data_IF_889707870223
#
_entry.id   IF_889707870223
#
_cell.length_a   1.000
_cell.length_b   1.000
_cell.length_c   1.000
_cell.angle_alpha   90.00
_cell.angle_beta   90.00
_cell.angle_gamma   90.00
#
_symmetry.space_group_name_H-M   'P 1'
#
loop_
_entity.id
_entity.type
_entity.pdbx_description
1 polymer ?
#
# COMPACT_ATOMS: atom_id res chain seq x y z
N UNK A 1 -17.19 12.03 -18.56
CA UNK A 1 -17.02 11.88 -17.40
C UNK A 1 -17.83 12.98 -16.86
N UNK A 2 -18.09 14.23 -17.57
CA UNK A 2 -19.35 14.98 -16.71
C UNK A 2 -20.94 14.78 -16.35
N UNK A 3 -20.74 13.74 -17.60
CA UNK A 3 -22.27 13.48 -18.59
C UNK A 3 -22.32 11.90 -17.86
N UNK A 4 -21.22 11.23 -18.33
CA UNK A 4 -21.35 9.92 -18.14
C UNK A 4 -21.28 8.84 -16.97
N UNK A 5 -20.49 10.00 -15.99
CA UNK A 5 -19.97 9.38 -14.53
C UNK A 5 -20.56 10.32 -14.06
N UNK A 6 -21.49 11.67 -14.08
CA UNK A 6 -22.11 12.93 -13.45
C UNK A 6 -21.23 13.57 -12.48
N UNK A 7 -19.80 13.64 -12.92
CA UNK A 7 -18.79 14.56 -12.06
C UNK A 7 -18.76 15.81 -12.30
N UNK A 8 -19.02 16.77 -11.18
CA UNK A 8 -19.25 18.20 -11.49
C UNK A 8 -18.00 18.60 -11.92
N UNK A 9 -17.64 19.11 -12.97
CA UNK A 9 -16.35 19.43 -13.55
C UNK A 9 -16.63 20.87 -14.10
N UNK A 10 -16.11 21.69 -12.98
CA UNK A 10 -16.15 23.21 -13.02
C UNK A 10 -15.09 23.92 -13.73
N UNK A 11 -13.48 23.19 -14.32
CA UNK A 11 -12.95 23.88 -14.66
C UNK A 11 -11.85 22.84 -15.64
N UNK A 12 -11.33 23.33 -16.88
CA UNK A 12 -10.10 22.45 -17.44
C UNK A 12 -9.47 24.09 -17.74
N UNK A 13 -8.06 23.32 -17.57
CA UNK A 13 -6.75 24.35 -17.41
C UNK A 13 -5.77 23.75 -18.05
N UNK A 14 -5.33 24.01 -19.12
CA UNK A 14 -3.97 23.74 -20.05
C UNK A 14 -3.29 24.80 -20.17
N UNK A 15 -1.83 23.80 -19.76
CA UNK A 15 -0.79 24.32 -19.59
C UNK A 15 -0.14 25.30 -20.94
N UNK A 16 0.26 26.55 -20.49
CA UNK A 16 0.85 27.65 -21.60
C UNK A 16 2.00 27.01 -22.30
N UNK A 17 2.98 26.25 -21.60
CA UNK A 17 3.79 25.09 -21.89
C UNK A 17 3.87 23.70 -21.65
N UNK A 18 4.49 22.94 -22.65
CA UNK A 18 4.53 21.51 -22.68
C UNK A 18 4.87 21.12 -21.06
N UNK A 19 4.35 20.12 -20.67
CA UNK A 19 5.04 19.59 -19.23
C UNK A 19 4.68 17.98 -19.36
N UNK A 20 5.98 17.41 -19.14
CA UNK A 20 6.35 15.96 -19.71
C UNK A 20 7.22 15.64 -18.08
N UNK A 21 7.25 14.10 -18.07
CA UNK A 21 7.84 13.54 -16.73
C UNK A 21 8.50 12.46 -17.87
N UNK A 22 9.81 12.08 -17.38
CA UNK A 22 10.56 11.05 -18.20
C UNK A 22 10.91 9.39 -17.47
N UNK A 23 10.65 8.47 -17.37
CA UNK A 23 11.08 7.57 -16.53
C UNK A 23 12.32 7.11 -16.42
N UNK A 24 13.04 6.94 -15.50
CA UNK A 24 14.62 6.96 -15.18
C UNK A 24 14.61 5.61 -14.09
N UNK A 25 15.29 4.85 -14.08
CA UNK A 25 16.02 3.89 -13.64
C UNK A 25 17.21 3.86 -12.80
N UNK A 26 17.22 4.13 -11.64
CA UNK A 26 18.57 4.21 -10.47
C UNK A 26 19.48 2.65 -10.93
N UNK A 27 20.70 3.29 -10.27
CA UNK A 27 21.73 2.11 -10.36
C UNK A 27 21.60 0.62 -9.39
N UNK A 28 20.50 1.22 -8.42
CA UNK A 28 19.71 0.12 -7.72
C UNK A 28 18.76 -0.39 -8.01
N UNK A 29 18.32 -0.35 -9.08
CA UNK A 29 17.36 -0.63 -9.98
C UNK A 29 15.73 -0.37 -9.74
N UNK A 30 15.76 0.54 -9.10
CA UNK A 30 14.30 1.54 -8.20
C UNK A 30 13.59 2.73 -9.52
N UNK A 31 12.55 2.70 -9.85
CA UNK A 31 12.51 3.60 -10.42
C UNK A 31 11.63 5.17 -10.47
N UNK A 32 12.35 6.13 -10.99
CA UNK A 32 12.56 7.41 -10.84
C UNK A 32 11.77 8.28 -12.09
N UNK A 33 11.85 9.45 -11.77
CA UNK A 33 11.13 10.23 -12.77
C UNK A 33 12.07 12.03 -12.81
N UNK A 34 12.07 12.25 -14.09
CA UNK A 34 12.80 13.44 -14.23
C UNK A 34 11.77 14.40 -15.12
N UNK A 35 11.45 16.31 -14.59
CA UNK A 35 10.34 16.36 -15.02
C UNK A 35 10.78 17.90 -15.63
N UNK A 36 9.81 17.93 -16.69
CA UNK A 36 9.97 19.46 -17.35
C UNK A 36 8.80 20.54 -17.20
N UNK A 37 8.63 21.38 -17.57
CA UNK A 37 7.70 22.28 -17.29
C UNK A 37 6.57 22.61 -16.19
N UNK A 38 7.62 21.90 -14.72
CA UNK A 38 6.83 22.12 -13.89
C UNK A 38 6.32 23.63 -13.38
N UNK A 39 7.16 24.61 -13.80
CA UNK A 39 6.52 26.05 -13.42
C UNK A 39 5.12 26.13 -14.43
N UNK A 40 4.93 26.06 -15.53
CA UNK A 40 3.53 26.00 -16.22
C UNK A 40 2.41 25.31 -15.75
N UNK A 41 2.72 23.89 -14.97
CA UNK A 41 1.74 22.93 -14.25
C UNK A 41 1.44 23.98 -12.66
N UNK A 42 2.37 24.47 -11.67
CA UNK A 42 2.08 25.16 -10.84
C UNK A 42 1.08 26.72 -10.93
N UNK A 43 1.60 27.40 -12.02
CA UNK A 43 0.78 28.82 -12.54
C UNK A 43 -0.78 27.94 -12.53
N UNK A 44 -0.87 26.65 -13.51
CA UNK A 44 -2.43 26.47 -13.53
C UNK A 44 -3.05 26.12 -12.14
N UNK A 45 -2.41 25.98 -11.22
CA UNK A 45 -3.07 26.13 -10.13
C UNK A 45 -3.52 27.48 -9.26
N UNK A 46 -2.46 28.33 -9.60
CA UNK A 46 -2.53 29.47 -8.95
C UNK A 46 -4.06 29.90 -10.00
N UNK A 47 -4.88 29.61 -10.93
CA UNK A 47 -5.54 30.08 -11.49
C UNK A 47 -6.84 29.49 -10.91
N UNK A 48 -7.06 28.10 -10.32
CA UNK A 48 -7.97 27.43 -9.61
C UNK A 48 -8.63 28.67 -8.35
N UNK A 49 -10.37 28.41 -8.48
CA UNK A 49 -10.95 28.87 -7.33
C UNK A 49 -11.08 28.45 -6.54
N UNK A 50 -10.76 28.81 -5.36
CA UNK A 50 -10.85 28.54 -3.88
C UNK A 50 -12.26 27.49 -4.04
N UNK A 51 -13.00 27.37 -4.69
CA UNK A 51 -14.11 25.97 -4.61
C UNK A 51 -13.56 24.64 -5.11
N UNK A 52 -12.79 24.71 -5.82
CA UNK A 52 -11.78 23.38 -6.12
C UNK A 52 -11.40 22.60 -4.89
N UNK A 53 -11.77 21.31 -4.76
CA UNK A 53 -11.96 20.58 -4.18
C UNK A 53 -10.94 19.33 -4.44
N UNK A 54 -10.58 19.13 -5.63
CA UNK A 54 -10.20 18.15 -6.19
C UNK A 54 -8.97 18.44 -7.75
N UNK A 55 -8.24 17.71 -8.53
CA UNK A 55 -7.37 18.05 -9.22
C UNK A 55 -7.31 16.44 -9.90
N UNK A 56 -7.19 16.76 -10.84
CA UNK A 56 -6.73 15.81 -11.85
C UNK A 56 -5.85 16.31 -12.81
N UNK A 57 -4.65 15.59 -13.69
CA UNK A 57 -3.82 16.10 -13.83
C UNK A 57 -3.07 14.94 -14.94
N UNK A 58 -3.46 15.37 -16.41
CA UNK A 58 -3.34 14.81 -17.38
C UNK A 58 -2.14 15.18 -18.18
N UNK A 59 -0.45 14.51 -18.57
CA UNK A 59 -0.04 14.80 -18.95
C UNK A 59 0.69 13.23 -19.71
N UNK A 60 1.81 13.79 -20.58
CA UNK A 60 2.63 12.53 -21.01
C UNK A 60 3.93 12.23 -20.08
N UNK A 61 4.24 11.10 -20.00
CA UNK A 61 5.10 10.06 -19.45
C UNK A 61 6.35 9.61 -20.30
N UNK A 62 6.97 9.99 -21.16
CA UNK A 62 8.00 9.46 -21.95
C UNK A 62 8.85 8.65 -21.12
N UNK A 63 8.48 7.39 -21.99
CA UNK A 63 9.25 5.82 -21.46
C UNK A 63 10.16 5.83 -22.84
N UNK A 64 11.46 4.96 -23.04
CA UNK A 64 11.77 4.55 -24.49
C UNK A 64 10.90 3.24 -24.75
N UNK A 65 11.35 2.72 -26.06
CA UNK A 65 10.51 1.76 -26.56
C UNK A 65 11.16 0.65 -26.05
N UNK A 66 12.13 0.52 -25.73
CA UNK A 66 12.88 -0.88 -25.20
C UNK A 66 12.06 -1.01 -24.11
N UNK A 67 11.62 -0.18 -22.96
CA UNK A 67 11.21 -0.64 -21.61
C UNK A 67 9.87 -0.57 -21.74
N UNK A 68 9.37 0.06 -22.72
CA UNK A 68 8.06 -0.21 -22.76
C UNK A 68 7.81 -1.33 -23.41
N UNK A 69 7.83 -2.05 -24.32
CA UNK A 69 8.13 -3.69 -24.55
C UNK A 69 8.83 -4.39 -23.84
N UNK A 70 9.96 -4.27 -23.27
CA UNK A 70 10.44 -5.25 -22.19
C UNK A 70 8.61 -5.12 -20.95
N UNK A 71 8.42 -3.70 -20.39
CA UNK A 71 7.36 -4.30 -19.34
C UNK A 71 6.22 -5.03 -19.88
N UNK A 72 5.41 -4.65 -21.34
CA UNK A 72 4.89 -5.47 -21.80
C UNK A 72 4.96 -7.02 -21.84
N UNK A 73 5.40 -6.90 -22.49
CA UNK A 73 6.54 -8.65 -22.88
C UNK A 73 6.66 -9.17 -20.87
N UNK A 74 6.34 -8.73 -20.09
CA UNK A 74 6.34 -9.41 -18.82
C UNK A 74 7.92 -9.40 -18.18
N UNK A 75 8.87 -8.42 -18.17
CA UNK A 75 9.93 -8.05 -18.20
C UNK A 75 9.81 -7.87 -16.32
N UNK A 76 11.24 -8.74 -15.61
CA UNK A 76 10.30 -8.22 -14.01
C UNK A 76 11.31 -6.60 -13.98
N UNK A 77 10.57 -5.78 -14.07
CA UNK A 77 11.35 -4.05 -14.13
C UNK A 77 10.00 -3.64 -13.75
N UNK A 78 10.17 -2.46 -12.45
CA UNK A 78 9.18 -1.66 -11.99
C UNK A 78 8.35 -0.94 -13.01
N UNK A 79 7.28 -0.77 -12.58
CA UNK A 79 6.40 -0.08 -13.71
C UNK A 79 7.08 1.04 -14.05
N UNK A 80 7.23 1.36 -15.41
CA UNK A 80 8.03 2.84 -15.86
C UNK A 80 7.32 3.97 -15.48
N UNK A 81 5.65 3.68 -15.24
CA UNK A 81 5.04 5.03 -15.02
C UNK A 81 5.41 5.54 -13.97
N UNK A 82 4.81 4.63 -12.75
CA UNK A 82 4.72 4.53 -11.73
C UNK A 82 5.20 5.53 -10.53
N UNK A 83 6.89 5.71 -10.31
CA UNK A 83 7.57 6.54 -10.09
C UNK A 83 7.27 7.38 -10.29
N UNK A 84 7.36 8.52 -11.76
CA UNK A 84 6.96 9.47 -11.88
C UNK A 84 5.81 9.97 -11.80
N UNK A 85 4.56 9.08 -12.13
CA UNK A 85 3.39 9.51 -11.14
C UNK A 85 3.18 9.84 -9.78
N UNK A 86 3.88 8.92 -9.17
CA UNK A 86 4.25 9.06 -7.45
C UNK A 86 4.96 10.09 -6.91
N UNK A 87 5.59 10.67 -7.74
CA UNK A 87 6.85 11.64 -7.13
C UNK A 87 5.91 13.41 -7.62
N UNK A 88 4.97 13.10 -9.22
CA UNK A 88 4.43 13.91 -8.92
C UNK A 88 3.48 14.81 -8.52
N UNK A 89 2.39 13.61 -8.13
CA UNK A 89 0.98 13.27 -6.87
C UNK A 89 1.57 14.07 -5.94
N UNK A 90 2.20 13.05 -5.39
CA UNK A 90 3.11 13.65 -4.13
C UNK A 90 3.44 14.85 -3.44
N UNK A 91 4.59 15.35 -4.87
CA UNK A 91 4.89 17.18 -5.03
C UNK A 91 3.53 18.21 -4.97
N UNK A 92 2.56 17.74 -6.03
CA UNK A 92 1.85 18.75 -5.99
C UNK A 92 0.65 18.59 -4.57
N UNK A 93 0.27 17.56 -4.29
CA UNK A 93 -0.52 17.24 -2.44
C UNK A 93 0.09 17.74 -1.57
N UNK A 94 1.36 17.67 -1.21
CA UNK A 94 2.44 18.64 -0.33
C UNK A 94 2.29 20.44 -0.59
N UNK A 95 2.31 20.58 -1.65
CA UNK A 95 2.15 21.65 -2.20
C UNK A 95 0.40 22.69 -2.02
N UNK A 96 -0.48 21.78 -2.41
CA UNK A 96 -1.68 21.63 -2.42
C UNK A 96 -2.28 21.07 -1.16
N UNK A 97 -3.04 21.33 -0.50
CA UNK A 97 -2.89 20.77 0.17
C UNK A 97 -5.02 19.69 0.28
N UNK A 98 -4.96 18.90 -0.89
CA UNK A 98 -6.35 18.33 -1.60
C UNK A 98 -6.05 17.24 -2.38
N UNK A 99 -7.18 16.49 -2.64
CA UNK A 99 -6.95 15.63 -3.19
C UNK A 99 -6.74 15.77 -4.65
N UNK A 100 -5.19 15.21 -5.34
CA UNK A 100 -4.67 15.55 -6.38
C UNK A 100 -3.73 14.10 -7.14
N UNK A 101 -4.93 14.01 -8.31
CA UNK A 101 -4.45 12.46 -9.09
C UNK A 101 -3.48 12.72 -10.08
N UNK A 102 -2.67 11.50 -11.17
CA UNK A 102 -2.11 12.60 -12.11
C UNK A 102 -2.82 10.64 -12.79
N UNK A 103 -3.17 11.33 -14.36
CA UNK A 103 -3.25 10.25 -15.32
C UNK A 103 -2.20 10.44 -16.67
N UNK A 104 -1.11 9.11 -16.67
CA UNK A 104 -0.57 9.19 -18.13
C UNK A 104 -1.22 9.52 -19.31
N UNK A 105 -0.91 10.42 -19.91
CA UNK A 105 -1.62 10.59 -21.38
C UNK A 105 -0.26 10.17 -22.35
N UNK A 106 -0.97 8.64 -22.74
CA UNK A 106 -0.09 8.26 -24.06
C UNK A 106 -0.85 8.70 -25.39
N UNK A 107 -0.16 9.68 -26.22
CA UNK A 107 -0.19 10.66 -27.34
C UNK A 107 0.14 9.59 -28.27
N UNK A 108 0.59 8.51 -28.65
CA UNK A 108 0.67 7.74 -29.49
C UNK A 108 0.23 6.63 -29.47
N UNK A 109 -0.71 6.13 -30.58
CA UNK A 109 -1.26 5.25 -30.32
C UNK A 109 -0.18 3.51 -30.75
N UNK A 110 0.86 3.84 -31.49
CA UNK A 110 1.67 2.83 -31.24
C UNK A 110 1.96 2.81 -29.45
N UNK A 111 1.91 3.43 -28.77
CA UNK A 111 2.39 3.28 -27.00
C UNK A 111 1.34 2.56 -26.55
N UNK A 112 0.07 2.67 -26.84
CA UNK A 112 -1.23 2.25 -26.65
C UNK A 112 -1.38 0.76 -26.45
N UNK A 113 -1.97 -0.47 -25.57
CA UNK A 113 -2.33 -1.80 -26.01
C UNK A 113 -3.43 -1.74 -26.10
N UNK A 114 -4.46 -0.53 -26.74
CA UNK A 114 -5.67 -0.62 -26.69
C UNK A 114 -6.11 -1.83 -27.49
N UNK A 115 -7.20 -2.57 -27.15
CA UNK A 115 -7.51 -3.74 -27.90
C UNK A 115 -6.50 -5.07 -27.56
N UNK A 116 -5.70 -4.84 -26.80
CA UNK A 116 -4.99 -6.14 -26.15
C UNK A 116 -4.85 -5.89 -25.06
N UNK A 117 -4.52 -7.08 -24.24
CA UNK A 117 -5.19 -7.24 -22.80
C UNK A 117 -3.32 -8.12 -22.57
N UNK A 118 -2.23 -6.82 -21.81
CA UNK A 118 -1.19 -8.10 -21.47
C UNK A 118 -1.35 -8.37 -20.13
N UNK A 119 -1.53 -7.86 -18.91
CA UNK A 119 -1.82 -8.47 -18.05
C UNK A 119 -3.62 -8.27 -17.56
N UNK A 120 -4.10 -8.79 -16.67
CA UNK A 120 -5.22 -9.22 -16.05
C UNK A 120 -5.76 -7.80 -15.71
N UNK A 121 -4.48 -7.20 -14.66
CA UNK A 121 -4.53 -6.23 -13.83
C UNK A 121 -4.35 -4.72 -14.52
N UNK A 122 -4.20 -4.74 -15.66
CA UNK A 122 -3.85 -3.57 -16.74
C UNK A 122 -5.37 -3.32 -17.68
N UNK A 123 -6.25 -3.71 -17.31
CA UNK A 123 -7.66 -3.71 -18.30
C UNK A 123 -7.94 -2.22 -18.34
N UNK A 124 -7.40 -1.62 -17.92
CA UNK A 124 -8.01 -0.08 -18.11
C UNK A 124 -6.88 0.50 -19.72
N UNK A 125 -6.07 -0.02 -19.73
CA UNK A 125 -5.03 0.04 -21.72
C UNK A 125 -5.79 -0.43 -22.37
N UNK A 126 -6.64 -1.56 -22.59
CA UNK A 126 -7.66 -2.28 -23.46
C UNK A 126 -8.61 -1.17 -24.14
N UNK A 127 -8.74 0.16 -23.31
CA UNK A 127 -9.96 1.02 -23.35
C UNK A 127 -9.86 2.59 -23.70
N UNK A 128 -8.53 2.97 -23.22
CA UNK A 128 -8.26 4.34 -22.72
C UNK A 128 -6.75 4.43 -22.94
N UNK A 129 -5.87 5.13 -23.64
CA UNK A 129 -4.95 6.40 -24.06
C UNK A 129 -4.41 7.36 -22.80
N UNK A 130 -5.57 7.95 -22.61
CA UNK A 130 -5.66 8.93 -21.25
C UNK A 130 -5.88 8.62 -19.91
N UNK A 131 -6.46 7.23 -19.80
CA UNK A 131 -6.54 6.83 -18.53
C UNK A 131 -7.51 7.70 -17.45
N UNK A 132 -7.88 8.91 -17.89
CA UNK A 132 -8.42 9.91 -17.01
C UNK A 132 -9.95 9.65 -16.69
N UNK A 133 -10.72 8.65 -17.30
CA UNK A 133 -11.80 8.58 -16.69
C UNK A 133 -11.79 7.52 -15.30
N UNK A 134 -10.40 6.72 -15.47
CA UNK A 134 -10.09 6.17 -14.06
C UNK A 134 -9.88 6.46 -12.60
N UNK A 135 -9.20 7.51 -13.32
CA UNK A 135 -8.65 8.47 -12.23
C UNK A 135 -9.66 9.70 -11.53
N UNK A 136 -10.46 9.79 -12.60
CA UNK A 136 -11.38 11.18 -12.18
C UNK A 136 -12.34 10.01 -11.24
N UNK A 137 -12.07 8.89 -11.54
CA UNK A 137 -13.64 8.15 -10.68
C UNK A 137 -13.28 8.06 -9.38
N UNK A 138 -11.77 7.77 -9.16
CA UNK A 138 -11.69 7.81 -7.68
C UNK A 138 -11.44 8.80 -6.80
N UNK A 139 -10.65 10.10 -7.58
CA UNK A 139 -10.55 11.19 -7.12
C UNK A 139 -12.45 11.67 -6.51
N UNK A 140 -12.99 11.66 -7.13
CA UNK A 140 -14.38 11.96 -6.33
C UNK A 140 -14.75 11.28 -4.96
N UNK A 141 -13.85 10.52 -4.73
CA UNK A 141 -14.21 9.64 -3.59
C UNK A 141 -12.74 9.44 -2.07
N UNK A 142 -11.79 10.24 -2.85
CA UNK A 142 -10.74 10.33 -2.43
C UNK A 142 -10.41 10.98 -0.89
N UNK A 143 -9.51 10.47 -0.04
CA UNK A 143 -10.05 11.39 1.03
C UNK A 143 -8.91 12.40 1.03
N UNK A 144 -9.17 14.10 1.78
CA UNK A 144 -8.67 15.26 1.80
C UNK A 144 -7.36 14.84 2.61
N UNK A 145 -6.34 15.00 1.60
CA UNK A 145 -4.97 15.23 2.71
C UNK A 145 -5.46 16.47 3.71
N UNK A 146 -4.83 16.81 4.98
CA UNK A 146 -4.65 17.71 5.74
C UNK A 146 -3.66 18.05 6.64
N UNK A 147 -2.76 19.23 6.39
CA UNK A 147 -1.75 19.37 7.18
C UNK A 147 -2.25 19.08 8.26
N UNK A 148 -0.99 18.64 8.72
CA UNK A 148 -0.72 18.04 10.30
C UNK A 148 -0.68 19.37 11.28
N UNK A 149 -0.51 20.65 10.76
CA UNK A 149 -0.27 21.71 11.98
C UNK A 149 -0.91 22.54 11.81
N UNK A 150 -2.63 22.44 11.00
CA UNK A 150 -3.49 23.01 10.92
C UNK A 150 -4.87 22.92 11.45
N UNK A 151 -5.08 21.55 11.79
CA UNK A 151 -5.72 21.21 12.97
C UNK A 151 -5.56 19.71 13.65
N UNK A 152 -6.32 20.41 14.64
CA UNK A 152 -6.46 18.99 15.79
C UNK A 152 -7.76 18.08 15.05
N UNK A 153 -7.08 16.99 14.80
CA UNK A 153 -7.95 16.06 14.27
C UNK A 153 -9.17 15.77 14.76
N UNK A 154 -10.04 15.77 14.00
CA UNK A 154 -11.66 15.73 14.27
C UNK A 154 -12.35 14.23 14.48
N UNK A 155 -13.19 13.55 14.48
CA UNK A 155 -13.74 12.25 14.34
C UNK A 155 -14.21 11.63 12.66
N UNK A 156 -13.17 12.84 11.98
CA UNK A 156 -13.83 12.42 10.66
C UNK A 156 -12.38 12.04 9.73
N UNK A 157 -11.23 12.62 10.40
CA UNK A 157 -9.63 12.30 10.33
C UNK A 157 -9.75 11.05 10.43
N UNK A 158 -8.62 10.16 9.85
CA UNK A 158 -7.70 9.37 9.90
C UNK A 158 -6.72 9.81 10.20
N UNK A 159 -6.21 9.32 11.24
CA UNK A 159 -4.56 9.75 11.75
C UNK A 159 -3.84 8.25 12.26
N UNK A 160 -2.70 8.73 12.27
CA UNK A 160 -1.59 7.36 12.44
C UNK A 160 -2.23 6.60 13.98
N UNK A 161 -2.87 6.77 14.69
CA UNK A 161 -3.67 6.56 16.08
C UNK A 161 -4.69 5.85 15.74
N UNK A 162 -5.17 5.48 14.08
CA UNK A 162 -6.08 5.00 13.86
C UNK A 162 -6.11 3.67 13.27
N UNK A 163 -5.05 3.66 12.93
CA UNK A 163 -3.69 2.40 11.90
C UNK A 163 -3.94 1.39 12.85
N UNK A 164 -4.31 -0.01 12.96
CA UNK A 164 -4.47 -1.10 13.84
C UNK A 164 -3.13 -2.05 12.97
N UNK A 165 -2.78 -1.89 11.83
CA UNK A 165 -1.99 -3.04 10.87
C UNK A 165 -1.66 -2.67 9.67
N UNK A 166 -0.40 -2.81 9.69
CA UNK A 166 0.40 -2.40 8.10
C UNK A 166 0.62 -3.81 7.68
N UNK A 167 -0.07 -3.87 6.17
CA UNK A 167 0.25 -5.14 5.37
C UNK A 167 1.03 -4.77 4.05
N UNK A 168 2.20 -5.13 3.87
CA UNK A 168 3.00 -5.48 3.06
C UNK A 168 3.39 -6.43 2.41
N UNK A 169 3.94 -6.75 1.30
CA UNK A 169 4.59 -7.50 0.57
C UNK A 169 6.08 -8.01 1.66
N UNK A 170 6.73 -9.05 1.80
CA UNK A 170 7.45 -9.11 2.77
C UNK A 170 9.18 -8.94 2.11
N UNK A 171 9.04 -8.89 1.18
CA UNK A 171 10.32 -7.87 -0.09
C UNK A 171 10.08 -6.75 -0.29
N UNK A 172 9.33 -5.91 0.62
CA UNK A 172 8.95 -4.48 -0.16
C UNK A 172 8.78 -3.57 1.45
N UNK A 173 9.97 -3.96 2.64
CA UNK A 173 10.10 -3.72 3.52
C UNK A 173 10.97 -1.77 3.72
N UNK A 174 11.42 -1.44 4.52
CA UNK A 174 12.29 -0.46 4.81
C UNK A 174 11.31 0.90 4.32
N UNK A 175 10.17 0.93 3.80
CA UNK A 175 9.98 2.67 3.69
C UNK A 175 9.49 3.31 4.75
N UNK A 176 9.03 3.94 4.91
CA UNK A 176 8.56 5.32 5.84
C UNK A 176 7.18 4.53 6.32
N UNK A 177 6.49 4.40 5.63
CA UNK A 177 5.07 3.30 6.42
C UNK A 177 5.85 1.91 7.64
N UNK A 178 6.81 1.77 6.71
CA UNK A 178 7.29 0.36 7.67
C UNK A 178 8.03 0.32 8.94
N UNK A 179 8.79 1.74 8.68
CA UNK A 179 9.71 2.89 10.06
C UNK A 179 8.83 2.98 10.98
N UNK A 180 8.11 3.61 10.67
CA UNK A 180 6.83 4.28 11.61
C UNK A 180 5.96 3.37 12.18
N UNK A 181 5.54 2.16 11.79
CA UNK A 181 4.82 0.82 12.47
C UNK A 181 5.81 -0.02 13.14
N UNK A 182 6.79 -0.19 13.19
CA UNK A 182 7.79 -0.38 13.58
C UNK A 182 7.90 0.26 15.23
N UNK A 183 8.49 1.87 15.44
CA UNK A 183 8.56 3.06 16.18
C UNK A 183 7.05 2.39 17.09
N UNK A 184 6.38 2.59 16.37
CA UNK A 184 4.70 2.77 17.20
C UNK A 184 4.35 1.51 17.98
N UNK A 185 4.76 0.19 17.37
CA UNK A 185 4.42 -0.75 17.90
C UNK A 185 2.99 -1.71 17.22
N UNK A 186 2.96 -1.07 15.93
CA UNK A 186 1.93 -1.52 15.22
C UNK A 186 2.23 -2.78 14.73
N UNK A 187 1.12 -3.60 14.16
CA UNK A 187 1.19 -4.74 13.55
C UNK A 187 1.84 -5.14 12.68
N UNK A 188 2.89 -5.96 12.09
CA UNK A 188 3.39 -5.34 10.17
C UNK A 188 3.01 -6.96 9.92
N UNK A 189 1.90 -7.30 9.28
CA UNK A 189 1.78 -8.48 8.57
C UNK A 189 2.45 -8.35 7.10
N UNK A 190 3.53 -9.52 6.82
CA UNK A 190 4.44 -9.77 5.87
C UNK A 190 3.91 -10.66 5.02
N UNK A 191 3.44 -10.43 3.62
CA UNK A 191 2.75 -11.55 2.77
C UNK A 191 4.28 -11.92 1.62
N UNK A 192 4.16 -13.27 2.16
CA UNK A 192 5.38 -13.83 1.31
C UNK A 192 5.28 -13.91 -0.35
N UNK A 193 3.91 -14.64 -0.88
CA UNK A 193 3.63 -14.84 -2.03
C UNK A 193 3.61 -13.97 -2.80
N UNK A 194 3.54 -12.52 -2.42
CA UNK A 194 3.77 -11.50 -2.81
C UNK A 194 5.50 -10.80 -3.30
N UNK A 195 5.63 -10.97 -4.49
CA UNK A 195 7.34 -10.15 -4.65
C UNK A 195 7.50 -9.41 -5.32
N UNK A 196 7.72 -8.32 -5.05
CA UNK A 196 8.35 -6.99 -5.30
C UNK A 196 9.46 -6.72 -6.18
N UNK A 197 9.59 -6.38 -6.88
CA UNK A 197 11.01 -5.54 -7.32
C UNK A 197 11.86 -4.90 -6.49
N UNK A 198 11.58 -4.54 -4.89
CA UNK A 198 12.08 -4.16 -4.03
C UNK A 198 13.26 -5.38 -3.53
N UNK A 199 12.76 -6.02 -2.96
CA UNK A 199 13.96 -6.95 -2.78
C UNK A 199 13.90 -6.83 -1.32
N UNK A 200 14.30 -5.54 -0.41
CA UNK A 200 14.09 -5.35 0.73
C UNK A 200 13.14 -6.38 1.93
N UNK A 201 14.26 -6.97 2.41
CA UNK A 201 13.78 -7.87 3.33
C UNK A 201 13.96 -7.54 4.97
N UNK A 202 13.11 -7.89 6.15
CA UNK A 202 13.49 -7.81 7.24
C UNK A 202 15.18 -8.39 7.39
N UNK A 203 15.34 -9.64 6.94
CA UNK A 203 16.23 -10.21 7.18
C UNK A 203 17.81 -9.00 6.26
N UNK A 204 17.79 -8.51 5.32
CA UNK A 204 18.01 -7.52 4.82
C UNK A 204 18.73 -6.25 5.61
N UNK A 205 17.47 -6.40 6.47
CA UNK A 205 17.68 -4.74 7.51
C UNK A 205 18.58 -5.49 8.89
N UNK A 206 18.69 -6.78 9.49
CA UNK A 206 18.79 -7.00 10.71
C UNK A 206 17.43 -6.91 11.25
N UNK A 207 16.16 -6.92 11.39
CA UNK A 207 15.25 -6.52 11.92
C UNK A 207 14.28 -8.06 12.08
N UNK A 208 15.00 -9.37 12.58
CA UNK A 208 13.96 -10.30 12.71
C UNK A 208 13.23 -10.91 14.12
N UNK A 209 13.82 -9.60 14.98
CA UNK A 209 13.70 -10.05 16.39
C UNK A 209 12.28 -9.32 16.77
N UNK A 210 11.51 -8.69 16.04
CA UNK A 210 10.51 -7.88 16.75
C UNK A 210 8.88 -8.74 17.09
N UNK A 211 8.90 -8.51 17.67
CA UNK A 211 7.12 -9.08 18.62
C UNK A 211 6.28 -8.58 17.46
N UNK A 212 6.11 -7.25 16.57
CA UNK A 212 5.32 -6.96 15.76
C UNK A 212 5.38 -7.54 14.52
N UNK A 213 5.66 -7.86 14.04
CA UNK A 213 5.79 -8.81 12.49
C UNK A 213 5.67 -10.57 12.54
N UNK A 214 4.26 -9.81 11.71
CA UNK A 214 3.56 -11.17 11.14
C UNK A 214 3.56 -11.70 10.12
N UNK A 215 4.71 -12.89 9.81
CA UNK A 215 4.63 -13.27 8.14
C UNK A 215 3.50 -14.57 8.30
N UNK A 216 2.78 -14.62 7.02
CA UNK A 216 2.02 -14.93 6.53
C UNK A 216 2.25 -15.43 4.69
N UNK A 217 1.95 -16.40 4.45
CA UNK A 217 1.80 -16.67 3.20
C UNK A 217 1.08 -16.01 2.16
N UNK A 218 0.20 -15.72 2.21
CA UNK A 218 -1.33 -15.14 1.14
C UNK A 218 -2.05 -14.29 1.68
N UNK A 219 -2.48 -13.34 0.84
CA UNK A 219 -3.51 -12.04 1.31
C UNK A 219 -4.77 -12.45 1.90
N UNK A 220 -5.24 -13.86 1.79
CA UNK A 220 -6.02 -14.44 2.39
C UNK A 220 -5.78 -14.80 4.18
N UNK A 221 -4.58 -15.22 4.04
CA UNK A 221 -3.83 -15.30 5.58
C UNK A 221 -3.96 -13.86 6.66
N UNK A 222 -3.48 -13.02 5.85
CA UNK A 222 -3.47 -11.90 5.92
C UNK A 222 -4.83 -11.38 6.52
N UNK A 223 -5.80 -11.14 5.82
CA UNK A 223 -7.32 -11.15 5.71
C UNK A 223 -7.36 -11.58 7.17
N UNK A 224 -7.26 -13.19 7.48
CA UNK A 224 -7.92 -13.93 8.34
C UNK A 224 -6.99 -13.21 10.14
N UNK A 225 -5.80 -12.79 9.74
CA UNK A 225 -4.69 -12.15 11.16
C UNK A 225 -5.79 -11.18 11.05
N UNK A 226 -5.69 -9.77 9.90
CA UNK A 226 -6.72 -9.09 10.05
C UNK A 226 -7.95 -9.38 11.45
N UNK A 227 -8.83 -10.18 11.04
CA UNK A 227 -10.08 -10.65 11.50
C UNK A 227 -9.53 -11.33 12.93
N UNK A 228 -8.60 -12.01 13.44
CA UNK A 228 -8.07 -12.33 14.71
C UNK A 228 -7.65 -11.03 15.47
N UNK A 229 -6.92 -10.25 14.65
CA UNK A 229 -6.43 -9.00 15.30
C UNK A 229 -7.48 -7.91 16.26
N UNK A 230 -8.61 -7.81 15.01
CA UNK A 230 -10.04 -7.03 15.51
C UNK A 230 -10.76 -7.46 16.42
N UNK A 231 -10.78 -8.84 16.62
CA UNK A 231 -11.47 -9.72 17.60
C UNK A 231 -11.09 -9.94 18.73
N UNK A 232 -9.70 -9.72 19.15
CA UNK A 232 -9.13 -9.93 20.53
C UNK A 232 -8.34 -11.27 20.23
N UNK A 233 -8.42 -12.47 19.17
CA UNK A 233 -8.16 -13.29 18.76
C UNK A 233 -6.75 -13.51 19.16
N UNK A 234 -5.80 -14.48 19.62
CA UNK A 234 -4.71 -14.43 19.80
C UNK A 234 -4.21 -15.74 18.59
N UNK A 235 -3.17 -14.77 18.04
CA UNK A 235 -2.77 -15.59 16.51
C UNK A 235 -2.22 -17.21 16.80
N UNK A 236 -1.85 -17.08 17.95
CA UNK A 236 -0.78 -18.60 18.63
C UNK A 236 -2.15 -19.55 19.13
N UNK A 237 -3.15 -19.36 19.29
CA UNK A 237 -4.38 -20.26 19.12
C UNK A 237 -4.82 -20.62 18.35
N UNK A 238 -4.37 -19.91 17.03
CA UNK A 238 -5.09 -20.68 15.79
C UNK A 238 -4.21 -21.53 14.63
N UNK A 239 -3.00 -21.19 15.48
CA UNK A 239 -1.87 -22.73 15.06
C UNK A 239 -2.09 -23.93 15.80
N UNK A 240 -1.40 -24.78 14.55
CA UNK A 240 -1.47 -26.25 15.76
C UNK A 240 -0.08 -26.75 15.85
N UNK A 241 0.08 -27.70 16.71
CA UNK A 241 -0.34 -27.59 17.85
C UNK A 241 -0.69 -26.86 18.59
N UNK A 242 -1.65 -26.16 19.49
CA UNK A 242 -1.60 -25.12 20.89
C UNK A 242 -0.88 -25.65 21.52
N UNK A 243 -0.30 -24.38 22.17
CA UNK A 243 0.70 -24.51 23.13
C UNK A 243 -0.72 -24.94 24.32
N UNK A 244 0.35 -25.70 25.01
CA UNK A 244 0.13 -25.81 26.83
C UNK A 244 0.20 -24.40 27.88
N UNK A 245 -0.36 -24.12 28.38
CA UNK A 245 -0.59 -22.97 29.80
C UNK A 245 0.04 -23.39 30.70
N UNK A 246 1.20 -22.82 31.23
CA UNK A 246 2.35 -23.05 32.24
C UNK A 246 1.26 -22.76 33.18
N UNK A 247 1.45 -23.37 34.35
CA UNK A 247 0.60 -23.43 35.58
C UNK A 247 1.35 -23.23 36.76
N UNK A 248 1.68 -22.06 37.29
CA UNK A 248 2.05 -21.62 38.59
C UNK A 248 1.94 -22.13 39.86
N UNK A 249 2.41 -23.23 40.70
CA UNK A 249 1.72 -23.22 41.74
C UNK A 249 3.08 -23.16 43.24
N UNK A 250 2.47 -22.07 43.91
CA UNK A 250 3.76 -21.86 44.69
C UNK A 250 5.34 -22.34 44.70
N UNK A 251 5.42 -21.33 43.38
CA UNK A 251 7.18 -21.75 42.73
C UNK A 251 7.21 -22.31 41.86
N UNK A 252 6.73 -23.36 41.65
CA UNK A 252 6.82 -24.83 41.04
C UNK A 252 6.12 -24.42 39.56
N UNK A 253 6.63 -24.40 38.17
CA UNK A 253 6.05 -24.17 37.22
C UNK A 253 5.84 -25.78 36.52
N UNK A 254 4.34 -26.03 35.79
CA UNK A 254 4.39 -27.40 35.15
C UNK A 254 3.40 -26.68 33.89
N UNK A 255 3.00 -27.82 33.42
CA UNK A 255 2.04 -27.57 32.35
C UNK A 255 0.78 -27.73 32.59
N UNK A 256 -0.28 -27.34 32.39
CA UNK A 256 -1.78 -27.67 33.02
C UNK A 256 -1.85 -29.68 32.72
N UNK A 257 -1.77 -30.03 31.35
CA UNK A 257 -1.59 -31.40 30.95
C UNK A 257 -0.79 -32.14 31.86
N UNK A 258 0.45 -32.03 32.50
CA UNK A 258 0.91 -32.52 33.46
C UNK A 258 0.56 -32.76 34.95
N UNK A 259 0.13 -31.49 35.39
CA UNK A 259 -0.92 -31.77 36.59
C UNK A 259 -2.31 -32.02 36.16
N UNK A 260 -2.75 -32.57 35.27
CA UNK A 260 -4.08 -33.07 35.36
C UNK A 260 -3.81 -34.32 35.30
N UNK A 261 -2.60 -35.40 34.66
CA UNK A 261 -2.16 -36.18 34.83
C UNK A 261 -1.92 -37.12 35.39
N UNK A 262 -0.69 -35.84 36.56
CA UNK A 262 -0.34 -36.14 37.94
C UNK A 262 -1.56 -36.55 38.64
N UNK A 263 -2.33 -35.56 38.92
CA UNK A 263 -3.63 -35.66 39.81
C UNK A 263 -4.72 -37.08 39.40
N UNK A 264 -4.58 -37.13 38.20
CA UNK A 264 -5.54 -38.33 37.30
C UNK A 264 -4.92 -39.86 38.11
N UNK A 265 -3.39 -39.76 38.32
CA UNK A 265 -3.07 -40.98 38.50
C UNK A 265 -2.62 -40.94 40.24
N UNK A 266 -2.82 -39.85 41.10
CA UNK A 266 -3.09 -40.11 42.36
C UNK A 266 -4.55 -40.58 42.80
N UNK A 267 -5.04 -40.16 42.12
CA UNK A 267 -6.57 -40.54 42.14
C UNK A 267 -6.71 -41.88 41.86
N UNK A 268 -6.59 -42.65 40.46
CA UNK A 268 -6.02 -44.32 40.91
C UNK A 268 -5.22 -44.82 41.65
N UNK A 269 -5.00 -44.51 42.09
CA UNK A 269 -3.66 -45.08 42.99
C UNK A 269 -4.46 -45.28 43.90
N UNK A 270 -5.60 -44.26 44.33
CA UNK A 270 -5.84 -44.15 45.67
C UNK A 270 -7.37 -45.29 45.88
N UNK A 271 -7.74 -45.60 44.89
CA UNK A 271 -8.87 -46.44 44.44
C UNK A 271 -8.61 -47.67 44.57
N UNK A 272 -7.41 -48.42 44.68
CA UNK A 272 -6.95 -49.60 44.35
C UNK A 272 -6.80 -50.45 45.50
N UNK A 273 -7.80 -50.01 46.58
CA UNK A 273 -7.68 -50.80 48.16
C UNK A 273 -9.79 -50.44 48.54
N UNK A 274 -10.08 -51.56 48.22
CA UNK A 274 -11.22 -52.47 48.46
C UNK A 274 -11.48 -54.03 48.33
#
# INVERSE_FOLDING_TARGET
MRTVAGLPISKIVVTEQDVSASSLYSNYGHASGEFSGIDSLLKCFECFPKSVEAVAVASPIVVSEEIRAAYYDGAHIPNPWGAAEAMLTHCLTSLFPMPITHAPLLTEEAHTMMGQLGDPRDGAELISSSYICSVLSGLARSPRPIRADRTSPNEDCLAIEDLSALVLPANAVGGLPFFVAMERGIPIILVENNVTCSGVTIESLGLTESPNLIKVHSYLEATGVIMALKSGIALDSLQRPVRSVLVERDGMTATAMQILEKSYQDRTSVGGLR
#
